data_IF_292668790956
#
_entry.id   IF_292668790956
#
_cell.length_a   1.000
_cell.length_b   1.000
_cell.length_c   1.000
_cell.angle_alpha   90.00
_cell.angle_beta   90.00
_cell.angle_gamma   90.00
#
_symmetry.space_group_name_H-M   'P 1'
#
loop_
_entity.id
_entity.type
_entity.pdbx_description
1 polymer ?
#
# COMPACT_ATOMS: atom_id res chain seq x y z
N UNK A 1 -18.70 32.21 14.53
CA UNK A 1 -18.05 32.79 15.65
C UNK A 1 -16.77 32.20 15.39
N UNK A 2 -15.37 32.51 15.77
CA UNK A 2 -14.12 31.37 15.73
C UNK A 2 -13.45 31.04 16.76
N UNK A 3 -13.52 29.21 16.89
CA UNK A 3 -13.40 28.50 17.71
C UNK A 3 -11.58 28.50 18.06
N UNK A 4 -10.79 29.24 17.37
CA UNK A 4 -9.25 29.19 17.23
C UNK A 4 -9.45 30.05 18.57
N UNK A 5 -7.78 29.75 19.58
CA UNK A 5 -7.23 30.22 20.78
C UNK A 5 -5.73 29.83 20.78
N UNK A 6 -5.04 30.61 21.04
CA UNK A 6 -3.80 30.72 21.14
C UNK A 6 -3.24 29.69 22.65
N UNK A 7 -2.25 28.35 22.35
CA UNK A 7 -1.88 28.01 23.46
C UNK A 7 -0.52 28.25 23.30
N UNK A 8 0.28 28.65 24.70
CA UNK A 8 1.40 28.55 25.01
C UNK A 8 2.47 27.60 24.90
N UNK A 9 3.44 28.00 23.98
CA UNK A 9 4.33 27.09 24.16
C UNK A 9 6.31 27.60 24.31
N UNK A 10 6.42 27.60 25.55
CA UNK A 10 7.87 28.06 25.94
C UNK A 10 7.55 29.44 26.04
N UNK A 11 8.18 30.33 25.32
CA UNK A 11 7.99 31.94 24.56
C UNK A 11 7.13 32.46 23.67
N UNK A 12 6.43 31.48 22.66
CA UNK A 12 6.21 31.75 21.91
C UNK A 12 3.83 30.75 22.11
N UNK A 13 2.99 31.34 20.81
CA UNK A 13 2.18 30.57 21.41
C UNK A 13 2.32 29.98 19.81
N UNK A 14 0.97 29.10 19.64
CA UNK A 14 0.47 28.28 18.21
C UNK A 14 -0.92 28.14 18.71
N UNK A 15 -1.47 28.48 17.41
CA UNK A 15 -2.96 28.34 17.34
C UNK A 15 -3.49 26.99 17.26
N UNK A 16 -4.20 26.85 18.55
CA UNK A 16 -5.54 25.26 18.32
C UNK A 16 -6.47 26.17 17.95
N UNK A 17 -6.92 25.06 16.91
CA UNK A 17 -8.53 24.86 16.70
C UNK A 17 -9.19 23.54 17.15
N UNK A 18 -10.33 23.33 17.55
CA UNK A 18 -10.93 22.04 17.68
C UNK A 18 -10.59 20.94 16.40
N UNK A 19 -10.29 19.37 16.34
CA UNK A 19 -9.64 18.83 15.74
C UNK A 19 -11.08 18.34 14.82
N UNK A 20 -12.24 18.46 14.87
CA UNK A 20 -13.61 18.21 14.19
C UNK A 20 -13.33 18.73 13.32
N UNK A 21 -12.96 20.88 13.24
CA UNK A 21 -13.09 21.72 12.57
C UNK A 21 -11.87 21.62 11.94
N UNK A 22 -10.87 21.21 12.14
CA UNK A 22 -9.46 21.34 11.38
C UNK A 22 -9.75 19.86 10.58
N UNK A 23 -10.35 18.95 10.17
CA UNK A 23 -10.89 17.65 9.70
C UNK A 23 -11.53 18.66 8.66
N UNK A 24 -12.51 19.23 9.15
CA UNK A 24 -13.83 20.30 7.80
C UNK A 24 -13.09 20.97 7.04
N UNK A 25 -12.13 21.59 7.78
CA UNK A 25 -11.31 23.02 6.51
C UNK A 25 -10.66 21.81 6.11
N UNK A 26 -9.76 20.70 6.25
CA UNK A 26 -8.75 20.46 5.45
C UNK A 26 -10.08 19.41 4.35
N UNK A 27 -11.03 18.81 4.42
CA UNK A 27 -12.04 18.67 3.86
C UNK A 27 -12.72 19.39 2.75
N UNK A 28 -12.49 20.38 2.68
CA UNK A 28 -13.56 21.38 2.05
C UNK A 28 -12.13 21.91 0.97
N UNK A 29 -10.55 22.22 1.37
CA UNK A 29 -9.65 22.31 1.19
C UNK A 29 -9.60 20.85 -0.16
N UNK A 30 -9.56 19.88 0.45
CA UNK A 30 -9.57 18.73 -0.66
C UNK A 30 -10.54 18.69 -1.37
N UNK A 31 -11.56 19.08 -1.40
CA UNK A 31 -12.81 19.96 -2.40
C UNK A 31 -12.74 20.69 -3.44
N UNK A 32 -11.31 21.29 -3.38
CA UNK A 32 -11.05 22.18 -4.40
C UNK A 32 -10.88 23.63 -4.26
N UNK A 33 -11.68 23.86 -2.60
CA UNK A 33 -11.80 25.22 -2.19
C UNK A 33 -10.26 25.76 -1.89
N UNK A 34 -10.55 27.21 -2.16
CA UNK A 34 -9.29 27.94 -1.83
C UNK A 34 -8.64 28.40 -0.37
N UNK A 35 -7.08 28.35 -0.03
CA UNK A 35 -6.95 28.73 0.83
C UNK A 35 -7.72 30.19 1.25
N UNK A 36 -8.04 30.96 0.43
CA UNK A 36 -8.05 32.57 0.65
C UNK A 36 -9.80 32.04 1.11
N UNK A 37 -10.36 31.24 0.95
CA UNK A 37 -12.08 31.22 1.09
C UNK A 37 -12.10 30.59 2.53
N UNK A 38 -11.05 29.19 2.97
CA UNK A 38 -11.37 28.70 3.97
C UNK A 38 -10.75 29.21 5.01
N UNK A 39 -9.47 29.64 5.48
CA UNK A 39 -8.79 30.03 6.45
C UNK A 39 -9.16 31.20 7.26
N UNK A 40 -9.89 31.94 6.51
CA UNK A 40 -10.67 33.41 7.07
C UNK A 40 -11.63 32.77 8.54
N UNK A 41 -12.31 32.11 7.78
CA UNK A 41 -13.47 31.51 8.84
C UNK A 41 -12.75 30.64 10.02
N UNK A 42 -11.56 30.87 10.07
CA UNK A 42 -10.49 29.73 11.15
C UNK A 42 -10.18 30.55 11.98
N UNK A 43 -9.82 32.19 11.37
CA UNK A 43 -9.02 33.21 11.63
C UNK A 43 -7.70 32.33 11.40
N UNK A 44 -7.38 32.00 10.34
CA UNK A 44 -5.94 31.45 10.44
C UNK A 44 -5.34 32.10 8.74
N UNK A 45 -3.48 32.61 9.15
CA UNK A 45 -3.37 32.78 8.00
C UNK A 45 -2.61 31.09 7.68
N UNK A 46 -2.13 31.60 6.24
CA UNK A 46 -1.52 30.35 5.85
C UNK A 46 -0.34 29.66 6.27
N UNK A 47 0.55 30.12 6.91
CA UNK A 47 2.02 30.18 7.42
C UNK A 47 1.31 28.99 9.05
N UNK A 48 -0.07 29.33 9.63
CA UNK A 48 -0.59 28.82 10.72
C UNK A 48 -0.90 27.48 10.41
N UNK A 49 -1.78 27.81 9.36
CA UNK A 49 -2.62 26.16 8.62
C UNK A 49 -1.21 25.25 8.42
N UNK A 50 -0.17 25.61 7.98
CA UNK A 50 1.06 24.85 7.33
C UNK A 50 1.15 23.96 8.28
N UNK A 51 1.87 24.74 9.48
CA UNK A 51 2.31 24.22 10.67
C UNK A 51 1.15 23.51 11.72
N UNK A 52 0.00 24.23 11.69
CA UNK A 52 -1.41 23.21 12.32
C UNK A 52 -1.62 22.03 11.32
N UNK A 53 -1.70 21.72 10.15
CA UNK A 53 -1.71 20.88 9.64
C UNK A 53 -0.67 19.67 9.51
N UNK A 54 0.07 20.36 9.31
CA UNK A 54 1.77 19.29 9.45
C UNK A 54 1.40 18.55 10.94
N UNK A 55 1.31 19.10 11.96
CA UNK A 55 0.75 18.23 13.08
C UNK A 55 -0.51 17.72 13.28
N UNK A 56 -1.82 18.02 12.73
CA UNK A 56 -2.99 17.31 12.97
C UNK A 56 -3.33 16.49 12.13
N UNK A 57 -2.74 16.32 10.89
CA UNK A 57 -3.03 15.41 10.23
C UNK A 57 -2.47 14.07 10.38
N UNK A 58 -1.73 14.36 11.61
CA UNK A 58 -1.20 12.68 12.38
C UNK A 58 -2.00 12.28 13.36
N UNK A 59 -2.96 12.92 13.87
CA UNK A 59 -3.87 12.49 14.77
C UNK A 59 -4.19 10.92 14.78
N UNK A 60 -4.81 10.87 13.73
CA UNK A 60 -5.67 8.91 13.85
C UNK A 60 -4.60 8.39 13.44
N UNK A 61 -3.06 8.45 13.83
CA UNK A 61 -2.11 7.60 13.28
C UNK A 61 -1.01 7.16 14.19
N UNK A 62 -0.16 6.34 13.71
CA UNK A 62 0.61 6.12 14.44
C UNK A 62 2.45 6.72 14.26
N UNK A 63 1.65 7.58 12.99
CA UNK A 63 3.20 8.44 12.74
C UNK A 63 2.95 9.82 13.36
N UNK A 64 3.84 11.13 12.84
CA UNK A 64 3.96 12.33 13.12
C UNK A 64 4.49 12.52 14.90
N UNK A 65 4.75 11.97 15.15
CA UNK A 65 5.33 12.36 16.97
C UNK A 65 6.82 13.60 16.86
N UNK A 66 7.13 13.53 16.40
CA UNK A 66 8.20 14.78 15.76
C UNK A 66 7.10 15.73 15.25
N UNK A 67 6.40 15.99 14.50
CA UNK A 67 6.04 17.25 14.22
C UNK A 67 4.66 17.65 15.17
N UNK A 68 3.93 17.03 16.10
CA UNK A 68 3.34 16.84 17.32
C UNK A 68 3.74 17.48 18.54
N UNK A 69 4.91 16.72 18.99
CA UNK A 69 5.82 17.34 20.04
C UNK A 69 6.76 18.84 19.87
N UNK A 70 6.74 18.82 18.29
CA UNK A 70 7.06 20.71 18.19
C UNK A 70 5.86 21.51 18.17
N UNK A 71 5.16 21.15 17.64
CA UNK A 71 3.95 22.00 17.55
C UNK A 71 3.20 22.34 19.25
N UNK A 72 3.08 20.96 19.55
CA UNK A 72 2.43 21.66 21.58
C UNK A 72 3.80 21.55 22.49
N UNK A 73 4.74 21.85 22.00
CA UNK A 73 5.91 21.95 23.29
C UNK A 73 6.15 20.43 23.97
N UNK A 74 6.00 19.22 23.67
CA UNK A 74 6.07 18.34 24.31
C UNK A 74 4.77 17.82 24.63
N UNK A 75 4.04 18.08 25.22
CA UNK A 75 2.82 17.56 25.56
C UNK A 75 2.70 16.45 25.16
N UNK A 76 2.10 15.63 26.13
CA UNK A 76 1.56 14.41 26.04
C UNK A 76 0.17 14.07 25.13
N UNK A 77 -0.49 12.72 24.69
CA UNK A 77 -1.58 13.12 23.95
C UNK A 77 -3.16 13.06 24.83
N UNK A 78 -2.78 12.41 25.98
CA UNK A 78 -3.85 13.28 26.36
C UNK A 78 -4.20 14.62 26.86
N UNK A 79 -3.08 15.17 27.13
CA UNK A 79 -3.19 16.89 27.21
C UNK A 79 -3.54 17.54 26.29
N UNK A 80 -3.00 17.23 24.72
CA UNK A 80 -3.54 17.52 23.51
C UNK A 80 -5.15 17.17 23.29
N UNK A 81 -5.70 15.95 23.56
CA UNK A 81 -6.59 15.85 23.53
C UNK A 81 -7.53 16.76 24.19
N UNK A 82 -7.41 16.92 25.08
CA UNK A 82 -8.20 18.35 25.79
C UNK A 82 -8.29 19.43 25.33
N UNK A 83 -7.41 19.75 25.15
CA UNK A 83 -7.01 21.28 24.15
C UNK A 83 -7.99 21.26 22.42
N UNK A 84 -7.77 19.97 21.88
CA UNK A 84 -8.07 19.85 20.56
C UNK A 84 -10.17 19.01 20.41
N UNK A 85 -10.90 18.30 21.35
CA UNK A 85 -11.91 17.68 21.43
C UNK A 85 -12.76 18.44 21.71
N UNK A 86 -12.68 19.33 22.69
CA UNK A 86 -13.92 20.64 23.27
C UNK A 86 -13.80 21.61 21.67
N UNK A 87 -15.13 22.20 22.00
CA UNK A 87 -16.67 21.90 22.61
C UNK A 87 -17.65 20.74 22.37
N UNK A 88 -16.93 20.12 21.00
CA UNK A 88 -17.68 19.05 20.45
C UNK A 88 -17.83 17.57 21.19
N UNK A 89 -16.36 17.15 21.24
CA UNK A 89 -16.31 15.92 21.75
C UNK A 89 -15.29 16.16 23.06
N UNK A 90 -15.62 14.73 23.58
CA UNK A 90 -14.96 14.45 25.29
C UNK A 90 -14.91 13.23 24.86
N UNK A 91 -12.76 12.45 26.04
CA UNK A 91 -13.17 11.54 25.65
C UNK A 91 -13.49 10.38 26.90
N UNK A 92 -14.21 9.52 26.56
CA UNK A 92 -14.62 8.71 27.51
C UNK A 92 -14.08 7.84 28.57
N UNK A 93 -14.26 7.97 29.68
CA UNK A 93 -13.35 7.21 30.86
C UNK A 93 -13.16 5.86 30.39
N UNK A 94 -11.19 5.89 30.25
CA UNK A 94 -10.94 4.93 30.54
C UNK A 94 -9.45 5.06 30.37
N UNK A 95 -8.68 4.35 30.23
CA UNK A 95 -7.16 3.98 29.80
C UNK A 95 -6.41 5.14 29.25
N UNK A 96 -5.09 5.54 29.81
CA UNK A 96 -4.54 6.99 29.03
C UNK A 96 -4.86 7.35 27.85
N UNK A 97 -5.42 8.53 27.29
CA UNK A 97 -6.12 8.91 26.42
C UNK A 97 -5.01 8.81 25.30
N UNK A 98 -5.05 8.10 23.91
CA UNK A 98 -3.82 8.62 23.00
C UNK A 98 -4.67 9.19 21.87
N UNK A 99 -4.04 9.93 20.97
CA UNK A 99 -4.73 10.71 19.61
C UNK A 99 -5.11 9.43 18.71
N UNK A 100 -4.29 8.09 18.55
CA UNK A 100 -4.71 7.59 17.56
C UNK A 100 -6.12 6.73 17.80
N UNK A 101 -7.14 7.10 19.37
CA UNK A 101 -8.29 7.08 19.33
C UNK A 101 -8.76 8.12 18.73
N UNK A 102 -8.63 9.77 18.56
CA UNK A 102 -9.50 10.63 17.71
C UNK A 102 -10.19 10.09 16.30
N UNK A 103 -9.71 9.00 15.63
CA UNK A 103 -9.82 8.51 14.21
C UNK A 103 -11.86 8.68 14.23
N UNK A 104 -12.34 8.37 15.50
CA UNK A 104 -13.79 8.45 14.74
C UNK A 104 -13.99 9.73 14.66
N UNK A 105 -13.55 11.00 14.89
CA UNK A 105 -13.61 12.31 15.05
C UNK A 105 -13.92 12.65 13.40
N UNK A 106 -12.74 12.26 12.72
CA UNK A 106 -12.40 12.25 11.28
C UNK A 106 -13.01 11.72 10.56
N UNK A 107 -13.90 10.13 10.75
CA UNK A 107 -14.88 9.45 10.23
C UNK A 107 -16.01 10.13 10.68
N UNK A 108 -16.46 10.98 11.55
CA UNK A 108 -17.65 11.72 11.52
C UNK A 108 -17.79 13.17 10.74
N UNK A 109 -16.51 13.67 10.86
CA UNK A 109 -15.88 14.79 9.71
C UNK A 109 -16.41 14.15 8.17
N UNK A 110 -15.76 13.50 7.76
CA UNK A 110 -16.28 12.62 6.75
C UNK A 110 -17.61 12.48 6.09
N UNK A 111 -17.95 12.14 7.02
CA UNK A 111 -19.84 11.86 6.62
C UNK A 111 -21.24 13.62 6.79
N UNK A 112 -20.08 14.55 7.89
CA UNK A 112 -20.70 15.62 7.22
C UNK A 112 -19.83 16.63 8.27
N UNK A 113 -18.69 17.48 7.11
CA UNK A 113 -18.17 18.21 7.30
C UNK A 113 -18.75 19.89 7.60
N UNK A 114 -20.18 19.94 7.96
CA UNK A 114 -20.51 21.14 8.13
C UNK A 114 -21.05 21.36 9.38
N UNK A 115 -19.83 21.24 10.25
CA UNK A 115 -19.67 21.77 11.68
C UNK A 115 -18.52 23.08 12.06
N UNK A 116 -18.86 23.58 13.04
CA UNK A 116 -17.80 24.48 13.64
C UNK A 116 -18.39 25.89 12.79
N UNK A 117 -17.32 26.50 12.46
CA UNK A 117 -17.01 27.83 11.16
C UNK A 117 -17.77 27.44 9.68
N UNK A 118 -18.23 26.38 9.53
CA UNK A 118 -18.87 25.43 8.09
C UNK A 118 -20.15 25.64 8.24
N UNK A 119 -20.89 25.57 9.29
CA UNK A 119 -22.51 25.19 9.54
C UNK A 119 -23.34 25.47 8.24
N UNK A 120 -22.84 26.82 8.15
CA UNK A 120 -23.50 27.58 6.93
C UNK A 120 -23.04 28.17 6.13
N UNK A 121 -22.17 27.72 5.50
CA UNK A 121 -21.06 27.83 4.65
C UNK A 121 -21.86 27.86 3.16
N UNK A 122 -22.47 27.04 3.03
CA UNK A 122 -22.95 26.78 1.80
C UNK A 122 -22.39 26.14 0.54
N UNK A 123 -21.39 25.42 1.00
CA UNK A 123 -20.21 24.88 -0.02
C UNK A 123 -20.69 23.40 0.39
N UNK A 124 -20.86 23.05 -1.29
CA UNK A 124 -21.30 21.69 -1.48
C UNK A 124 -19.48 20.27 -1.48
N UNK A 125 -20.37 19.76 -1.00
CA UNK A 125 -18.75 18.67 -0.07
C UNK A 125 -19.92 17.39 -0.24
N UNK A 126 -19.14 16.34 -0.99
CA UNK A 126 -19.44 14.98 -0.47
C UNK A 126 -17.95 14.43 -0.64
N UNK A 127 -17.88 13.38 0.60
CA UNK A 127 -16.76 12.79 0.79
C UNK A 127 -17.07 11.08 -0.02
N UNK A 128 -15.96 10.51 -0.97
CA UNK A 128 -16.04 9.73 -1.55
C UNK A 128 -15.42 8.42 -0.81
N UNK A 129 -14.40 8.51 -0.58
CA UNK A 129 -13.54 7.32 -0.42
C UNK A 129 -11.88 8.05 0.00
N UNK A 130 -11.35 7.17 1.01
CA UNK A 130 -9.82 7.51 1.11
C UNK A 130 -8.82 6.65 0.16
N UNK A 131 -8.06 7.33 -0.26
CA UNK A 131 -6.87 6.38 -0.97
C UNK A 131 -6.29 5.27 -0.16
N UNK A 132 -6.32 4.22 -0.73
CA UNK A 132 -5.97 2.93 -0.20
C UNK A 132 -4.10 2.73 -0.06
N UNK A 133 -3.26 3.41 -0.67
CA UNK A 133 -2.40 3.49 0.03
C UNK A 133 -1.78 5.12 0.50
N UNK A 134 -2.92 5.75 0.58
CA UNK A 134 -2.10 7.12 0.77
C UNK A 134 -3.34 7.37 1.94
N UNK A 135 -3.57 6.97 3.12
CA UNK A 135 -4.76 7.44 3.90
C UNK A 135 -4.87 8.72 4.17
N UNK A 136 -4.01 10.12 3.70
CA UNK A 136 -3.97 11.46 4.16
C UNK A 136 -5.15 11.96 2.63
N UNK A 137 -4.53 11.25 1.82
CA UNK A 137 -5.47 11.20 0.12
C UNK A 137 -7.23 11.15 0.33
N UNK A 138 -7.91 11.59 -0.22
CA UNK A 138 -9.21 11.21 -0.32
C UNK A 138 -9.66 11.42 -1.59
N UNK A 139 -10.94 11.16 -2.01
CA UNK A 139 -11.86 11.56 -3.39
C UNK A 139 -12.87 11.95 -2.52
N UNK A 140 -13.29 13.26 -3.61
CA UNK A 140 -14.39 14.05 -3.08
C UNK A 140 -15.08 14.50 -3.92
N UNK A 141 -16.24 15.31 -3.77
CA UNK A 141 -16.45 16.27 -5.00
C UNK A 141 -17.64 17.28 -4.67
N UNK A 142 -17.57 18.16 -5.24
CA UNK A 142 -18.71 19.44 -4.89
C UNK A 142 -20.20 19.39 -5.73
N UNK A 143 -20.36 18.36 -6.32
CA UNK A 143 -21.56 18.00 -6.80
C UNK A 143 -21.37 18.67 -8.84
N UNK A 144 -20.22 19.04 -8.65
CA UNK A 144 -20.36 19.35 -10.15
C UNK A 144 -18.85 18.72 -10.74
N UNK A 145 -17.60 18.58 -9.91
CA UNK A 145 -15.52 18.29 -9.91
C UNK A 145 -15.65 17.37 -9.22
N UNK A 146 -15.12 16.36 -9.48
CA UNK A 146 -13.94 14.87 -8.68
C UNK A 146 -13.08 15.56 -8.37
N UNK A 147 -12.76 15.28 -6.53
CA UNK A 147 -11.22 15.97 -6.75
C UNK A 147 -10.63 14.81 -6.06
N UNK A 148 -9.40 14.69 -6.42
CA UNK A 148 -8.39 14.12 -5.46
C UNK A 148 -7.09 15.02 -4.47
N UNK A 149 -7.16 15.09 -3.65
CA UNK A 149 -6.56 15.85 -2.34
C UNK A 149 -6.11 17.45 -3.06
N UNK A 150 -7.58 18.11 -3.21
CA UNK A 150 -7.81 19.60 -4.21
C UNK A 150 -7.49 19.53 -5.44
N UNK A 151 -7.44 18.54 -5.89
CA UNK A 151 -6.87 18.55 -7.14
C UNK A 151 -8.40 18.33 -7.89
N UNK A 152 -8.82 18.91 -9.12
CA UNK A 152 -9.26 17.87 -10.32
C UNK A 152 -9.02 16.48 -10.61
N UNK A 153 -9.30 15.63 -11.15
CA UNK A 153 -8.70 14.37 -11.59
C UNK A 153 -8.55 14.98 -13.17
N UNK A 154 -7.31 14.64 -13.40
CA UNK A 154 -6.84 14.89 -14.70
C UNK A 154 -6.28 13.44 -15.63
N UNK A 155 -6.11 13.64 -16.25
CA UNK A 155 -5.13 12.88 -17.32
C UNK A 155 -3.63 13.07 -16.82
N UNK A 156 -2.69 12.35 -18.13
CA UNK A 156 -1.54 12.35 -17.82
C UNK A 156 -0.55 13.79 -18.44
N UNK A 157 -1.73 14.76 -19.08
CA UNK A 157 -1.07 15.94 -19.67
C UNK A 157 -1.54 16.48 -18.61
N UNK A 158 -2.42 16.74 -17.73
CA UNK A 158 -3.24 17.37 -17.04
C UNK A 158 -4.44 18.18 -17.60
N UNK A 159 -5.30 17.27 -18.61
CA UNK A 159 -6.57 17.57 -18.91
C UNK A 159 -7.34 16.81 -17.85
N UNK A 160 -8.15 17.94 -17.15
CA UNK A 160 -9.90 17.15 -16.42
C UNK A 160 -10.17 16.39 -17.58
N UNK A 161 -10.17 14.71 -16.76
CA UNK A 161 -11.32 13.79 -17.05
C UNK A 161 -12.42 14.01 -17.12
N UNK A 162 -13.42 14.05 -17.66
CA UNK A 162 -15.19 14.26 -17.54
C UNK A 162 -15.56 12.88 -16.99
N UNK A 163 -15.69 13.16 -15.76
CA UNK A 163 -16.39 12.09 -14.93
C UNK A 163 -18.42 12.23 -14.41
N UNK A 164 -18.88 11.00 -14.20
CA UNK A 164 -20.54 11.17 -14.07
C UNK A 164 -20.20 11.60 -12.37
N UNK A 165 -20.13 12.48 -11.88
CA UNK A 165 -20.43 12.96 -10.34
C UNK A 165 -21.18 12.00 -9.50
N UNK A 166 -22.16 12.05 -10.12
CA UNK A 166 -23.53 11.34 -9.12
C UNK A 166 -23.38 10.07 -8.85
N UNK A 167 -22.74 9.46 -9.96
CA UNK A 167 -22.53 8.05 -10.00
C UNK A 167 -20.55 7.41 -9.01
N UNK A 168 -20.22 8.62 -9.13
CA UNK A 168 -18.44 8.28 -9.20
C UNK A 168 -18.71 7.20 -7.79
N UNK A 169 -17.52 6.41 -7.79
CA UNK A 169 -17.34 5.92 -6.99
C UNK A 169 -15.72 5.52 -6.53
N UNK A 170 -15.33 4.79 -5.87
CA UNK A 170 -13.86 3.27 -5.53
C UNK A 170 -14.75 2.36 -5.83
N UNK A 171 -13.98 1.42 -5.99
CA UNK A 171 -14.52 0.03 -6.36
C UNK A 171 -13.50 -0.87 -5.57
N UNK A 172 -12.41 -0.42 -5.18
CA UNK A 172 -11.14 -0.87 -4.43
C UNK A 172 -9.25 -1.07 -5.28
N UNK A 173 -8.92 -0.65 -4.35
CA UNK A 173 -7.41 -0.50 -4.85
C UNK A 173 -7.21 0.92 -5.58
N UNK A 174 -6.77 0.64 -6.48
CA UNK A 174 -6.36 2.18 -7.29
C UNK A 174 -7.14 2.33 -8.70
N UNK A 175 -8.69 1.45 -8.30
CA UNK A 175 -9.90 1.77 -9.10
C UNK A 175 -11.11 2.21 -8.54
N UNK A 176 -11.27 3.05 -10.21
CA UNK A 176 -13.13 4.12 -9.27
C UNK A 176 -13.53 3.74 -10.74
N UNK A 177 -14.96 4.13 -10.59
CA UNK A 177 -16.09 3.88 -11.70
C UNK A 177 -16.90 5.11 -11.17
N UNK A 178 -17.66 4.96 -12.54
CA UNK A 178 -18.65 5.91 -12.72
C UNK A 178 -19.81 4.92 -13.68
N UNK A 179 -21.55 5.41 -13.64
CA UNK A 179 -22.29 4.42 -14.98
C UNK A 179 -21.54 4.20 -15.69
N UNK A 180 -20.66 4.54 -16.46
CA UNK A 180 -20.03 4.78 -18.18
C UNK A 180 -19.01 3.86 -18.29
N UNK A 181 -18.25 4.54 -16.88
CA UNK A 181 -16.85 4.29 -17.12
C UNK A 181 -15.85 3.85 -16.10
N UNK A 182 -15.12 2.83 -16.57
CA UNK A 182 -13.75 2.57 -15.31
C UNK A 182 -12.53 3.36 -15.56
N UNK A 183 -12.24 3.87 -13.91
CA UNK A 183 -10.70 4.58 -14.17
C UNK A 183 -9.69 3.78 -13.59
N UNK A 184 -8.66 4.25 -14.55
CA UNK A 184 -7.57 3.42 -13.25
C UNK A 184 -6.56 4.87 -12.95
N UNK A 185 -6.28 4.32 -11.76
CA UNK A 185 -5.12 5.64 -11.04
C UNK A 185 -3.63 4.81 -11.76
N UNK A 186 -3.00 6.02 -12.43
CA UNK A 186 -1.31 5.93 -12.25
C UNK A 186 -0.88 6.98 -11.69
N UNK A 187 0.60 6.62 -11.70
CA UNK A 187 1.36 7.39 -11.19
C UNK A 187 2.52 8.29 -12.35
N UNK A 188 3.13 8.80 -12.14
CA UNK A 188 4.38 9.30 -12.91
C UNK A 188 5.27 10.54 -12.48
N UNK A 189 6.48 10.37 -12.87
CA UNK A 189 7.87 11.35 -12.79
C UNK A 189 8.20 11.31 -11.51
N UNK A 190 9.36 11.61 -10.95
CA UNK A 190 9.85 11.78 -9.57
C UNK A 190 9.52 12.04 -8.52
N UNK A 191 8.34 12.88 -8.59
CA UNK A 191 7.21 12.91 -7.71
C UNK A 191 6.03 12.12 -7.59
N UNK A 192 6.12 11.53 -8.25
CA UNK A 192 4.94 10.22 -8.02
C UNK A 192 3.61 11.10 -8.55
N UNK A 193 3.38 12.00 -8.99
CA UNK A 193 1.94 12.30 -9.19
C UNK A 193 0.85 11.67 -9.81
N UNK A 194 -0.32 11.76 -9.05
CA UNK A 194 -1.31 10.44 -9.44
C UNK A 194 -2.22 11.20 -10.93
N UNK A 195 -2.15 10.82 -11.86
CA UNK A 195 -3.33 10.77 -12.87
C UNK A 195 -3.72 9.65 -13.40
N UNK A 196 -5.21 9.80 -13.88
CA UNK A 196 -6.56 9.26 -14.22
C UNK A 196 -6.81 8.79 -15.88
N UNK A 197 -6.66 7.39 -15.62
CA UNK A 197 -7.18 7.33 -17.24
C UNK A 197 -8.84 6.55 -17.53
N UNK A 198 -9.10 6.87 -18.73
CA UNK A 198 -10.44 5.29 -19.03
C UNK A 198 -10.07 4.60 -19.08
N UNK A 199 -10.35 3.45 -18.74
CA UNK A 199 -10.48 1.78 -19.30
C UNK A 199 -11.09 1.49 -20.52
N UNK A 200 -10.82 1.67 -21.78
CA UNK A 200 -11.71 1.32 -22.91
C UNK A 200 -12.33 0.13 -22.75
N UNK A 201 -13.49 0.11 -23.24
CA UNK A 201 -13.92 -1.56 -23.71
C UNK A 201 -14.30 -2.36 -22.07
N UNK A 202 -14.26 -1.66 -20.79
CA UNK A 202 -14.30 -2.09 -19.63
C UNK A 202 -15.77 -2.05 -19.29
N UNK A 203 -16.23 -3.63 -18.86
CA UNK A 203 -17.86 -2.95 -18.32
C UNK A 203 -18.06 -2.52 -17.34
N UNK A 204 -18.08 -1.69 -16.73
CA UNK A 204 -18.60 -0.98 -15.52
C UNK A 204 -19.23 -2.30 -14.41
N UNK A 205 -19.84 -2.95 -15.58
CA UNK A 205 -21.30 -3.34 -14.31
C UNK A 205 -21.36 -4.42 -13.93
N UNK A 206 -20.30 -4.90 -14.04
CA UNK A 206 -19.69 -6.37 -13.66
C UNK A 206 -18.07 -6.25 -13.33
N UNK A 207 -17.18 -5.04 -13.28
CA UNK A 207 -15.91 -4.64 -12.88
C UNK A 207 -15.73 -4.97 -11.47
N UNK A 208 -14.76 -5.79 -11.20
CA UNK A 208 -14.19 -5.90 -9.84
C UNK A 208 -12.63 -5.84 -9.43
N UNK A 209 -12.33 -4.99 -8.62
CA UNK A 209 -10.93 -4.99 -8.60
C UNK A 209 -10.39 -6.26 -7.35
N UNK A 210 -9.35 -6.53 -7.82
CA UNK A 210 -8.93 -7.44 -6.96
C UNK A 210 -7.74 -7.03 -6.78
N UNK A 211 -6.88 -6.10 -6.51
CA UNK A 211 -6.04 -5.62 -6.11
C UNK A 211 -5.51 -4.19 -6.27
N UNK A 212 -4.11 -3.31 -5.94
CA UNK A 212 -3.62 -2.02 -6.28
C UNK A 212 -3.63 -2.11 -7.61
N UNK A 213 -3.76 -3.51 -8.20
CA UNK A 213 -3.02 -3.31 -9.90
C UNK A 213 -3.50 -4.39 -10.80
N UNK A 214 -4.51 -5.14 -10.50
CA UNK A 214 -4.98 -6.41 -11.36
C UNK A 214 -7.04 -5.96 -10.90
N UNK A 215 -7.77 -5.91 -12.23
CA UNK A 215 -9.00 -5.97 -11.70
C UNK A 215 -9.29 -7.03 -13.07
N UNK A 216 -10.66 -7.16 -13.07
CA UNK A 216 -11.30 -8.33 -14.01
C UNK A 216 -12.80 -7.89 -14.69
N UNK A 217 -13.30 -8.08 -15.08
CA UNK A 217 -15.14 -7.61 -15.48
C UNK A 217 -15.23 -9.21 -16.17
N UNK A 218 -16.60 -9.01 -16.67
CA UNK A 218 -16.76 -10.80 -17.11
C UNK A 218 -16.27 -11.16 -18.11
N UNK A 219 -15.47 -10.20 -19.48
CA UNK A 219 -15.14 -10.23 -20.55
C UNK A 219 -13.26 -10.68 -20.24
N UNK A 220 -12.69 -9.41 -19.74
CA UNK A 220 -11.07 -10.06 -19.61
C UNK A 220 -11.26 -9.48 -18.37
N UNK A 221 -9.75 -9.32 -18.40
CA UNK A 221 -8.83 -9.06 -16.83
C UNK A 221 -7.65 -7.54 -17.27
N UNK A 222 -7.49 -6.74 -16.29
CA UNK A 222 -6.68 -5.07 -16.40
C UNK A 222 -5.72 -5.49 -15.43
N UNK A 223 -4.93 -4.94 -15.99
CA UNK A 223 -3.63 -4.39 -14.92
C UNK A 223 -3.77 -2.25 -14.98
N UNK A 224 -3.39 -2.09 -13.81
CA UNK A 224 -3.16 -0.48 -13.50
C UNK A 224 -2.51 0.50 -14.55
N UNK A 225 -1.60 -0.02 -15.01
CA UNK A 225 -1.01 0.49 -16.60
C UNK A 225 -2.13 0.92 -17.89
N UNK A 226 -3.37 0.87 -17.57
CA UNK A 226 -4.41 0.27 -18.53
C UNK A 226 -4.43 -0.48 -19.58
N UNK A 227 -3.52 -1.83 -18.90
CA UNK A 227 -3.20 -3.07 -20.21
C UNK A 227 -4.52 -3.60 -19.86
N UNK A 228 -5.24 -4.38 -21.12
CA UNK A 228 -6.14 -5.56 -21.07
C UNK A 228 -5.42 -6.51 -21.12
N UNK A 229 -6.22 -7.51 -19.90
CA UNK A 229 -5.38 -8.87 -20.35
C UNK A 229 -6.38 -9.69 -20.92
N UNK A 230 -5.95 -9.43 -22.35
CA UNK A 230 -7.13 -10.64 -22.77
C UNK A 230 -6.95 -12.67 -22.37
N UNK A 231 -7.58 -13.12 -21.29
CA UNK A 231 -7.86 -13.90 -21.26
C UNK A 231 -9.54 -14.13 -21.41
N UNK A 232 -9.44 -15.77 -21.31
CA UNK A 232 -10.51 -16.94 -21.19
C UNK A 232 -11.30 -17.42 -20.58
N UNK A 233 -10.64 -16.93 -19.73
CA UNK A 233 -11.65 -17.68 -18.17
C UNK A 233 -11.14 -16.10 -17.24
N UNK A 234 -11.74 -15.06 -17.32
CA UNK A 234 -11.79 -13.82 -16.14
C UNK A 234 -12.75 -14.01 -15.17
N UNK A 235 -13.55 -14.91 -15.17
CA UNK A 235 -14.01 -15.21 -14.14
C UNK A 235 -13.38 -16.28 -12.70
N UNK A 236 -11.95 -16.91 -13.37
CA UNK A 236 -11.11 -17.82 -13.02
C UNK A 236 -9.97 -16.65 -12.67
N UNK A 237 -10.27 -15.74 -13.06
CA UNK A 237 -8.46 -14.25 -13.01
C UNK A 237 -8.49 -14.30 -11.49
N UNK A 238 -7.20 -14.40 -10.95
CA UNK A 238 -7.23 -14.51 -9.62
C UNK A 238 -5.45 -13.63 -9.04
N UNK A 239 -5.19 -13.52 -8.09
CA UNK A 239 -4.40 -12.89 -7.34
C UNK A 239 -3.56 -13.92 -6.89
N UNK A 240 -1.93 -13.98 -6.73
CA UNK A 240 -1.22 -15.12 -6.48
C UNK A 240 -0.55 -13.92 -5.48
N UNK A 241 -0.76 -14.19 -4.12
CA UNK A 241 0.07 -13.93 -3.25
C UNK A 241 1.66 -13.34 -3.06
N UNK A 242 2.40 -12.19 -3.24
CA UNK A 242 3.58 -12.24 -3.06
C UNK A 242 3.90 -12.69 -1.61
N UNK A 243 4.95 -13.86 -1.20
CA UNK A 243 5.64 -13.38 0.62
C UNK A 243 6.44 -12.70 0.84
N UNK A 244 6.56 -12.33 2.06
CA UNK A 244 7.54 -11.37 2.79
C UNK A 244 7.67 -12.05 3.96
N UNK A 245 9.09 -12.21 4.00
CA UNK A 245 9.38 -12.99 5.15
C UNK A 245 10.05 -12.74 6.15
N UNK A 246 9.66 -12.05 7.33
CA UNK A 246 9.77 -11.45 8.36
C UNK A 246 10.53 -11.96 9.87
N UNK A 247 12.41 -12.05 9.29
CA UNK A 247 13.33 -12.23 10.44
C UNK A 247 12.94 -11.74 11.67
N UNK A 248 12.21 -10.76 12.24
CA UNK A 248 12.13 -9.87 13.64
C UNK A 248 11.13 -11.22 14.26
N UNK A 249 10.53 -11.70 13.83
CA UNK A 249 9.25 -12.29 14.92
C UNK A 249 8.90 -13.62 13.58
N UNK A 250 10.11 -14.19 13.01
CA UNK A 250 9.67 -15.81 12.51
C UNK A 250 8.81 -16.23 11.57
N UNK A 251 7.74 -14.66 11.26
CA UNK A 251 6.60 -15.07 10.44
C UNK A 251 7.06 -14.65 9.14
N UNK A 252 5.06 -15.13 8.38
CA UNK A 252 5.76 -15.10 6.84
C UNK A 252 3.91 -14.20 6.72
N UNK A 253 4.38 -13.34 5.87
CA UNK A 253 2.74 -12.40 5.38
C UNK A 253 2.81 -12.98 3.74
N UNK A 254 1.18 -13.10 3.55
CA UNK A 254 0.96 -13.54 2.22
C UNK A 254 0.55 -12.23 1.77
N UNK A 255 1.18 -11.10 0.79
CA UNK A 255 0.94 -10.03 0.33
C UNK A 255 0.01 -10.18 -0.82
N UNK A 256 -1.25 -10.06 -0.58
CA UNK A 256 -2.43 -10.23 -1.52
C UNK A 256 -2.46 -8.26 -2.87
N UNK A 257 -3.29 -7.78 -1.54
CA UNK A 257 -3.31 -6.23 -1.87
C UNK A 257 -1.94 -5.17 -3.05
N UNK A 258 -0.90 -5.83 -2.27
CA UNK A 258 0.40 -5.51 -2.71
C UNK A 258 0.88 -6.72 -4.08
N UNK A 259 0.71 -7.69 -4.50
CA UNK A 259 0.71 -8.53 -5.34
C UNK A 259 0.86 -7.55 -6.61
N UNK A 260 2.01 -8.24 -7.99
CA UNK A 260 2.21 -8.34 -8.73
C UNK A 260 2.01 -9.29 -9.92
N UNK A 261 1.72 -10.12 -9.23
CA UNK A 261 1.16 -11.57 -9.46
C UNK A 261 -0.35 -12.21 -9.72
N UNK A 262 -0.53 -12.55 -10.71
CA UNK A 262 -1.84 -12.92 -11.10
C UNK A 262 -2.10 -14.03 -11.99
N UNK A 263 -3.37 -14.89 -11.98
CA UNK A 263 -2.89 -16.08 -13.04
C UNK A 263 -4.61 -16.12 -13.37
N UNK A 264 -5.21 -16.55 -14.37
CA UNK A 264 -6.08 -17.41 -14.93
C UNK A 264 -6.14 -19.07 -15.23
N UNK A 265 -6.82 -19.59 -15.92
CA UNK A 265 -6.72 -21.46 -16.28
C UNK A 265 -5.55 -21.38 -16.98
N UNK A 266 -4.98 -20.73 -17.91
CA UNK A 266 -4.19 -20.64 -19.05
C UNK A 266 -2.66 -20.13 -18.67
N UNK A 267 -2.41 -19.48 -17.79
CA UNK A 267 -1.56 -18.35 -17.93
C UNK A 267 -0.89 -17.62 -16.26
N UNK A 268 0.13 -17.77 -16.34
CA UNK A 268 0.64 -16.55 -14.98
C UNK A 268 0.77 -14.66 -15.13
N UNK A 269 0.79 -14.21 -14.85
CA UNK A 269 0.93 -12.60 -15.09
C UNK A 269 1.53 -12.19 -13.89
N UNK A 270 2.85 -11.33 -14.61
CA UNK A 270 3.78 -10.77 -13.57
C UNK A 270 4.01 -9.25 -14.27
N UNK A 271 3.39 -8.75 -13.40
CA UNK A 271 3.52 -6.96 -13.73
C UNK A 271 2.59 -6.69 -14.96
N UNK A 272 1.38 -7.38 -15.10
CA UNK A 272 1.30 -7.42 -16.47
C UNK A 272 1.10 -8.15 -17.81
N UNK A 273 2.23 -8.89 -17.57
CA UNK A 273 2.67 -9.57 -18.39
C UNK A 273 2.38 -10.84 -18.65
N UNK A 274 2.22 -11.82 -19.39
CA UNK A 274 2.12 -13.37 -19.41
C UNK A 274 3.86 -13.59 -19.21
N UNK A 275 3.65 -14.79 -17.96
CA UNK A 275 4.97 -15.06 -17.30
C UNK A 275 5.89 -16.60 -18.44
N UNK A 276 6.30 -16.29 -19.62
CA UNK A 276 6.26 -17.26 -20.14
C UNK A 276 6.83 -18.28 -19.90
N UNK A 277 6.10 -19.46 -20.00
CA UNK A 277 6.65 -21.08 -19.17
C UNK A 277 6.06 -21.31 -18.12
N UNK A 278 5.52 -20.60 -17.25
CA UNK A 278 4.81 -20.33 -16.13
C UNK A 278 3.53 -21.31 -16.41
N UNK A 279 2.96 -22.32 -15.57
CA UNK A 279 1.78 -23.11 -15.85
C UNK A 279 1.14 -22.22 -14.35
N UNK A 280 -0.05 -22.05 -14.39
CA UNK A 280 -0.89 -21.66 -13.15
C UNK A 280 -1.61 -22.27 -12.14
N UNK A 281 -1.31 -23.60 -12.51
CA UNK A 281 -1.26 -25.18 -11.33
C UNK A 281 -0.01 -24.86 -10.96
N UNK A 282 -0.10 -25.06 -9.32
CA UNK A 282 0.71 -24.72 -8.33
C UNK A 282 1.82 -23.48 -8.15
N UNK A 283 1.42 -22.63 -9.36
CA UNK A 283 2.35 -21.38 -9.20
C UNK A 283 2.18 -20.43 -7.61
N UNK A 284 3.25 -20.71 -7.28
CA UNK A 284 3.42 -19.63 -5.86
C UNK A 284 4.63 -18.51 -6.02
N UNK A 285 4.85 -17.56 -5.11
CA UNK A 285 5.88 -17.27 -4.19
C UNK A 285 5.94 -17.88 -3.10
N UNK A 286 7.67 -17.93 -2.95
CA UNK A 286 8.77 -18.41 -2.22
C UNK A 286 9.14 -17.46 -1.26
N UNK A 287 9.29 -15.90 -1.44
CA UNK A 287 9.96 -15.36 -1.05
C UNK A 287 10.82 -14.68 -1.55
N UNK A 288 11.75 -13.38 -1.43
CA UNK A 288 13.28 -13.25 -2.05
C UNK A 288 13.27 -13.21 -3.41
N UNK A 289 11.68 -12.83 -4.29
CA UNK A 289 11.59 -12.86 -5.63
C UNK A 289 11.96 -14.34 -6.53
N UNK A 290 11.79 -15.04 -5.54
CA UNK A 290 11.44 -16.47 -6.30
C UNK A 290 10.21 -17.04 -6.10
N UNK A 291 9.58 -17.53 -7.11
CA UNK A 291 8.32 -18.37 -7.42
C UNK A 291 8.64 -19.88 -8.11
N UNK A 292 7.80 -20.97 -8.03
CA UNK A 292 7.33 -21.96 -8.70
C UNK A 292 6.34 -22.17 -9.20
N UNK A 293 6.17 -23.19 -10.21
CA UNK A 293 5.34 -24.22 -9.71
C UNK A 293 5.42 -25.54 -9.90
N UNK A 294 4.95 -26.52 -10.00
CA UNK A 294 4.88 -28.12 -9.69
C UNK A 294 6.78 -28.63 -10.84
N UNK A 295 6.92 -28.08 -11.71
CA UNK A 295 7.68 -27.90 -12.92
C UNK A 295 8.74 -27.05 -12.87
N UNK A 296 9.03 -25.91 -12.87
CA UNK A 296 9.79 -24.84 -12.76
C UNK A 296 10.01 -24.11 -11.29
N UNK A 297 10.83 -23.11 -11.62
CA UNK A 297 11.54 -22.41 -10.92
C UNK A 297 11.75 -21.12 -11.42
N UNK A 298 11.54 -19.82 -11.16
CA UNK A 298 11.70 -18.76 -11.47
C UNK A 298 12.57 -17.37 -10.28
N UNK A 299 13.12 -16.81 -11.14
CA UNK A 299 13.73 -15.77 -10.59
C UNK A 299 12.79 -14.24 -11.06
N UNK A 300 12.21 -14.05 -10.35
CA UNK A 300 11.37 -12.92 -10.67
C UNK A 300 11.83 -11.64 -10.62
N UNK A 301 12.21 -10.90 -10.06
CA UNK A 301 13.49 -9.88 -10.08
C UNK A 301 13.88 -9.54 -11.62
N UNK A 302 14.00 -10.37 -12.12
CA UNK A 302 14.97 -10.60 -13.67
C UNK A 302 13.78 -11.13 -14.30
N UNK A 303 12.61 -11.38 -13.66
CA UNK A 303 11.87 -12.51 -15.00
C UNK A 303 12.28 -14.18 -15.06
N UNK A 304 13.20 -14.36 -14.89
CA UNK A 304 14.45 -15.53 -15.02
C UNK A 304 13.62 -16.97 -14.78
N UNK A 305 13.72 -17.65 -16.21
CA UNK A 305 13.67 -18.97 -15.46
C UNK A 305 14.68 -19.58 -15.23
N UNK A 306 14.82 -20.44 -13.99
CA UNK A 306 16.04 -21.09 -13.65
C UNK A 306 16.45 -22.00 -14.28
N UNK A 307 16.99 -22.31 -15.17
CA UNK A 307 17.39 -23.58 -15.73
C UNK A 307 17.89 -25.00 -14.93
N UNK A 308 17.40 -25.97 -15.15
CA UNK A 308 18.28 -27.21 -14.30
C UNK A 308 17.40 -27.06 -13.01
N UNK A 309 16.67 -25.94 -12.53
CA UNK A 309 17.25 -26.54 -10.60
C UNK A 309 15.42 -27.16 -10.63
N UNK A 310 15.41 -28.12 -9.63
CA UNK A 310 14.70 -29.32 -9.43
C UNK A 310 13.49 -28.45 -8.24
N UNK A 311 12.48 -28.16 -9.27
CA UNK A 311 11.10 -27.72 -8.67
C UNK A 311 10.77 -28.47 -7.27
N UNK A 312 11.00 -29.81 -7.21
CA UNK A 312 10.06 -30.50 -6.08
C UNK A 312 10.81 -29.91 -4.73
N UNK A 313 12.20 -29.60 -5.11
CA UNK A 313 12.98 -29.65 -3.86
C UNK A 313 13.48 -28.53 -3.47
N UNK A 314 13.20 -26.86 -4.51
CA UNK A 314 13.74 -26.23 -4.37
C UNK A 314 13.02 -25.26 -2.91
N UNK A 315 13.81 -25.08 -2.36
CA UNK A 315 14.15 -24.05 -0.37
C UNK A 315 14.38 -23.03 -0.81
N UNK A 316 13.97 -21.83 0.06
CA UNK A 316 14.34 -20.23 0.04
C UNK A 316 14.50 -20.89 1.59
N UNK A 317 15.50 -20.30 2.17
CA UNK A 317 15.57 -20.23 3.48
C UNK A 317 14.84 -19.07 4.29
N UNK A 318 13.84 -19.80 5.20
CA UNK A 318 13.00 -18.82 5.31
C UNK A 318 13.22 -18.33 7.03
N UNK A 319 12.58 -17.14 7.69
CA UNK A 319 12.55 -16.65 9.14
C UNK A 319 12.63 -18.19 10.15
N UNK A 320 13.58 -17.74 11.05
CA UNK A 320 13.84 -18.87 12.04
C UNK A 320 15.01 -19.71 11.79
N UNK A 321 15.21 -19.68 10.65
CA UNK A 321 16.29 -21.03 9.94
C UNK A 321 17.11 -20.28 10.05
N UNK A 322 19.15 -20.93 10.28
CA UNK A 322 20.00 -20.26 10.45
C UNK A 322 20.20 -19.95 9.08
N UNK A 323 20.82 -18.94 9.12
CA UNK A 323 21.31 -17.62 8.12
C UNK A 323 22.50 -18.18 7.39
N UNK A 324 22.30 -18.42 5.95
CA UNK A 324 23.26 -19.02 4.91
C UNK A 324 24.32 -17.95 4.45
N UNK A 325 25.60 -17.66 5.01
CA UNK A 325 26.46 -16.95 5.21
C UNK A 325 27.22 -16.81 3.75
N UNK A 326 26.62 -16.23 2.92
CA UNK A 326 27.06 -16.54 1.46
C UNK A 326 28.03 -15.62 1.39
N UNK A 327 28.83 -15.88 0.20
CA UNK A 327 29.89 -15.30 -0.40
C UNK A 327 29.93 -14.17 -0.66
N UNK A 328 28.83 -13.41 -1.01
CA UNK A 328 28.20 -12.27 -1.85
C UNK A 328 27.09 -11.67 -0.89
N UNK A 329 26.68 -10.72 -1.41
CA UNK A 329 25.20 -9.87 -0.87
C UNK A 329 24.26 -10.86 -1.36
N UNK A 330 23.34 -11.09 -0.99
CA UNK A 330 21.86 -11.26 -1.79
C UNK A 330 21.47 -12.53 -0.31
N UNK A 331 20.37 -13.56 -1.40
CA UNK A 331 19.36 -14.45 -0.67
C UNK A 331 19.85 -15.28 -1.64
N UNK A 332 20.03 -16.55 -0.26
CA UNK A 332 20.74 -17.69 -1.13
C UNK A 332 19.38 -18.74 -0.96
N UNK A 333 19.49 -19.32 -2.17
CA UNK A 333 18.40 -20.72 -2.31
C UNK A 333 18.81 -22.03 -2.63
N UNK A 334 18.49 -22.99 -2.64
CA UNK A 334 18.97 -24.04 -2.53
C UNK A 334 17.69 -25.20 -3.57
N UNK A 335 18.03 -26.02 -4.25
CA UNK A 335 17.83 -27.28 -4.35
C UNK A 335 18.58 -28.98 -4.04
N UNK A 336 17.84 -29.72 -4.29
CA UNK A 336 19.08 -31.06 -3.81
C UNK A 336 20.44 -31.38 -4.65
N UNK A 337 20.22 -30.35 -5.53
CA UNK A 337 21.99 -30.38 -6.27
C UNK A 337 22.23 -29.27 -6.63
N UNK A 338 21.86 -28.32 -5.99
CA UNK A 338 22.62 -27.27 -5.63
C UNK A 338 22.62 -26.17 -5.42
N UNK A 339 23.57 -25.31 -5.07
CA UNK A 339 22.66 -23.25 -4.71
C UNK A 339 22.61 -22.75 -5.74
N UNK A 340 21.51 -21.38 -5.33
CA UNK A 340 21.51 -20.55 -6.50
C UNK A 340 21.46 -19.14 -5.76
N UNK A 341 22.24 -18.66 -6.34
CA UNK A 341 21.91 -16.76 -6.42
C UNK A 341 21.55 -15.92 -7.10
N UNK A 342 20.18 -15.50 -7.41
CA UNK A 342 19.73 -14.22 -8.10
C UNK A 342 19.07 -14.99 -8.97
N UNK A 343 19.08 -16.55 -9.29
CA UNK A 343 18.66 -17.17 -10.19
C UNK A 343 19.79 -17.89 -11.06
N UNK A 344 20.79 -17.86 -10.50
CA UNK A 344 21.99 -18.71 -11.11
C UNK A 344 22.85 -19.56 -10.44
N UNK A 345 22.85 -20.43 -10.68
CA UNK A 345 23.33 -22.27 -10.50
C UNK A 345 24.76 -22.08 -10.03
N UNK A 346 25.15 -22.16 -8.23
CA UNK A 346 26.28 -21.99 -8.30
C UNK A 346 27.28 -23.58 -7.95
N UNK A 347 28.56 -23.53 -7.90
CA UNK A 347 29.29 -24.38 -7.21
C UNK A 347 28.80 -25.11 -6.10
N UNK A 348 28.71 -26.61 -5.61
CA UNK A 348 28.41 -26.87 -4.75
C UNK A 348 29.50 -26.64 -3.39
N UNK A 349 30.63 -27.42 -3.84
CA UNK A 349 31.93 -27.49 -3.49
C UNK A 349 32.26 -26.04 -3.04
N UNK A 350 32.34 -25.05 -3.72
CA UNK A 350 32.45 -23.58 -2.73
C UNK A 350 31.82 -23.03 -2.28
N UNK A 351 30.17 -23.63 -2.23
CA UNK A 351 29.35 -22.90 -1.14
C UNK A 351 29.19 -24.54 -0.16
N UNK A 352 29.79 -25.06 0.13
CA UNK A 352 29.68 -26.39 1.35
C UNK A 352 29.27 -25.86 2.73
N UNK A 353 30.86 -25.09 2.91
CA UNK A 353 30.79 -24.32 4.18
C UNK A 353 29.53 -23.46 4.67
N UNK A 354 29.23 -22.91 3.37
CA UNK A 354 27.95 -21.55 4.00
C UNK A 354 26.45 -22.13 4.24
N UNK A 355 26.34 -23.38 3.70
CA UNK A 355 25.03 -24.15 3.76
C UNK A 355 25.16 -24.73 5.30
N UNK A 356 26.38 -25.14 5.61
CA UNK A 356 26.55 -25.79 6.94
C UNK A 356 25.36 -26.00 8.08
N UNK A 357 25.28 -24.56 8.51
CA UNK A 357 24.20 -24.24 9.80
C UNK A 357 22.67 -24.79 9.34
N UNK A 358 22.72 -24.63 8.20
CA UNK A 358 21.16 -24.59 7.15
C UNK A 358 20.57 -26.38 7.42
N UNK A 359 22.23 -26.87 7.02
CA UNK A 359 21.66 -28.22 6.64
C UNK A 359 21.47 -29.13 8.01
N UNK A 360 22.72 -28.73 9.09
CA UNK A 360 22.56 -29.47 10.34
C UNK A 360 21.78 -28.68 11.37
N UNK A 361 20.82 -27.69 10.81
CA UNK A 361 19.79 -27.93 11.64
C UNK A 361 18.36 -28.47 10.85
N UNK A 362 18.67 -29.11 9.82
CA UNK A 362 17.42 -29.84 9.08
C UNK A 362 17.63 -31.25 8.72
N UNK A 363 17.55 -31.60 10.00
CA UNK A 363 18.34 -33.49 9.73
C UNK A 363 16.71 -34.31 9.00
N UNK A 364 15.51 -33.76 8.51
CA UNK A 364 14.38 -34.06 7.76
C UNK A 364 15.45 -33.83 6.30
N UNK A 365 16.15 -32.80 6.23
CA UNK A 365 16.62 -32.89 4.80
C UNK A 365 17.59 -34.02 4.20
N UNK A 366 17.59 -34.94 3.45
CA UNK A 366 18.63 -35.97 3.40
C UNK A 366 18.91 -36.25 1.82
N UNK A 367 20.26 -36.46 1.66
CA UNK A 367 20.63 -37.11 0.29
C UNK A 367 20.52 -36.29 -1.23
N UNK A 368 21.15 -35.08 0.28
CA UNK A 368 21.06 -33.34 -0.87
C UNK A 368 22.74 -33.59 -1.39
N UNK A 369 23.14 -32.09 -2.27
CA UNK A 369 24.17 -32.35 -2.64
C UNK A 369 25.60 -32.18 -1.22
N UNK A 370 24.85 -31.45 -0.65
CA UNK A 370 25.63 -30.73 0.84
C UNK A 370 26.26 -31.94 1.66
N UNK A 371 25.48 -33.07 1.86
CA UNK A 371 25.61 -34.22 2.33
C UNK A 371 26.47 -35.49 1.73
N UNK A 372 26.38 -35.39 -0.16
CA UNK A 372 27.07 -35.98 -0.54
C UNK A 372 28.54 -35.60 -0.50
N UNK A 373 28.96 -34.23 -0.45
CA UNK A 373 30.21 -33.36 0.10
C UNK A 373 30.51 -33.58 1.27
N UNK A 374 30.05 -34.17 2.13
CA UNK A 374 30.25 -33.84 3.44
C UNK A 374 30.93 -35.15 3.68
N UNK A 375 30.58 -36.31 2.97
CA UNK A 375 30.81 -38.14 3.13
C UNK A 375 31.64 -38.13 2.52
N UNK A 376 31.96 -37.63 1.21
CA UNK A 376 33.32 -37.65 0.33
C UNK A 376 34.51 -36.69 1.42
N UNK A 377 34.31 -35.80 1.93
CA UNK A 377 35.01 -34.94 2.89
C UNK A 377 35.53 -35.90 4.14
N UNK A 378 34.52 -36.24 4.76
CA UNK A 378 34.58 -37.54 5.77
C UNK A 378 35.61 -38.40 5.20
N UNK A 379 35.25 -38.98 4.32
CA UNK A 379 36.63 -40.46 3.80
C UNK A 379 37.70 -40.15 3.48
N UNK A 380 37.79 -38.78 3.70
CA UNK A 380 39.44 -38.15 3.07
C UNK A 380 39.96 -37.89 4.01
N UNK A 381 39.48 -37.86 5.45
CA UNK A 381 40.53 -37.29 6.84
C UNK A 381 40.31 -38.98 7.49
#
# INVERSE_FOLDING_TARGET
MTERFDHQVGSTSVPVIPYDTFEAAALFLATGRSPEEVLPKLGLTATEWDRLHDAYKWFPYSLGDDSRRHYFGGLDDGAICRLVLPPRWQMEGGDKPDLRSTAFVRDTVRHNPYIGPFIDCGWPLTWIASHPEATLCSYTHDGRTVYFNGEPLADRNGNRIGVDVASFKAVGGRWLYDKGHVYGQGRYGVYHRAYWFVLEGADAATFEALNLRYARDKNQAYYITGKTLRTRSPGAFEIIPDVRLNYRDNSCDLLHDDSHTARDREAVYFYGARLRGAKPEGFRHLGHGYAKNNEKVWYLDEKKLIQGADAATFTVPGPGEPDVKGLTSGHFVTDRHRPYVRGEARDPIEWFEAWRSFFEARPDIRDWWWHKIEKTFAASR
#
